data_IF_200535015155
#
_entry.id   IF_200535015155
#
_cell.length_a   1.000
_cell.length_b   1.000
_cell.length_c   1.000
_cell.angle_alpha   90.00
_cell.angle_beta   90.00
_cell.angle_gamma   90.00
#
_symmetry.space_group_name_H-M   'P 1'
#
loop_
_entity.id
_entity.type
_entity.pdbx_description
1 polymer ?
#
# COMPACT_ATOMS: atom_id res chain seq x y z
N UNK A 1 -41.82 -10.93 -4.62
CA UNK A 1 -42.27 -10.02 -4.55
C UNK A 1 -41.34 -8.71 -4.70
N UNK A 2 -40.43 -8.99 -5.50
CA UNK A 2 -38.68 -8.66 -5.61
C UNK A 2 -38.11 -7.43 -6.27
N UNK A 3 -39.26 -6.45 -6.53
CA UNK A 3 -38.19 -5.01 -7.25
C UNK A 3 -39.69 -4.06 -7.31
N UNK A 4 -40.59 -4.16 -7.54
CA UNK A 4 -41.62 -3.20 -7.38
C UNK A 4 -41.64 -2.75 -6.53
N UNK A 5 -41.72 -3.47 -5.44
CA UNK A 5 -42.11 -2.91 -3.83
C UNK A 5 -40.56 -1.55 -3.30
N UNK A 6 -39.62 -1.95 -3.97
CA UNK A 6 -38.24 -1.57 -3.90
C UNK A 6 -38.23 -0.41 -4.22
N UNK A 7 -38.77 -0.43 -5.23
CA UNK A 7 -38.62 0.99 -6.49
C UNK A 7 -39.93 1.70 -5.56
N UNK A 8 -40.75 1.94 -5.39
CA UNK A 8 -41.24 2.59 -4.18
C UNK A 8 -41.33 3.13 -3.15
N UNK A 9 -40.06 2.54 -2.59
CA UNK A 9 -39.54 2.90 -1.68
C UNK A 9 -38.37 4.18 -1.75
N UNK A 10 -37.90 4.31 -2.98
CA UNK A 10 -37.14 5.60 -3.32
C UNK A 10 -37.24 7.21 -3.51
N UNK A 11 -38.32 7.24 -3.78
CA UNK A 11 -38.86 8.76 -3.27
C UNK A 11 -38.87 8.90 -1.62
N UNK A 12 -39.30 7.81 -1.24
CA UNK A 12 -39.51 8.48 0.28
C UNK A 12 -38.17 8.61 1.31
N UNK A 13 -37.72 7.37 0.56
CA UNK A 13 -36.24 7.45 1.18
C UNK A 13 -34.90 8.92 0.68
N UNK A 14 -35.44 9.16 -0.61
CA UNK A 14 -34.47 10.47 -1.14
C UNK A 14 -35.07 11.74 -0.40
N UNK A 15 -36.61 11.51 0.07
CA UNK A 15 -37.55 12.90 0.83
C UNK A 15 -36.36 12.76 2.22
N UNK A 16 -36.38 11.53 3.29
CA UNK A 16 -35.99 11.06 4.50
C UNK A 16 -34.68 11.93 4.64
N UNK A 17 -33.79 11.55 3.58
CA UNK A 17 -32.19 12.18 3.03
C UNK A 17 -32.41 13.80 3.35
N UNK A 18 -33.20 14.39 2.84
CA UNK A 18 -33.21 15.82 2.35
C UNK A 18 -33.85 16.42 3.50
N UNK A 19 -34.68 15.72 4.47
CA UNK A 19 -35.48 16.35 5.46
C UNK A 19 -34.81 17.28 6.43
N UNK A 20 -34.39 18.38 6.61
CA UNK A 20 -34.02 19.28 7.31
C UNK A 20 -34.22 18.83 8.80
N UNK A 21 -35.71 18.27 9.49
CA UNK A 21 -35.81 17.85 10.51
C UNK A 21 -35.56 16.21 11.06
N UNK A 22 -34.97 15.66 9.88
CA UNK A 22 -34.59 14.14 10.70
C UNK A 22 -32.86 14.31 10.68
N UNK A 23 -32.58 13.44 11.72
CA UNK A 23 -31.01 13.33 12.80
C UNK A 23 -30.52 12.20 11.61
N UNK A 24 -28.97 12.99 12.00
CA UNK A 24 -27.92 12.32 11.24
C UNK A 24 -28.32 10.66 10.97
N UNK A 25 -28.29 9.92 12.20
CA UNK A 25 -28.76 8.38 11.83
C UNK A 25 -30.22 7.96 10.93
N UNK A 26 -31.55 8.65 10.73
CA UNK A 26 -32.09 8.14 10.37
C UNK A 26 -31.81 8.95 8.74
N UNK A 27 -30.82 9.88 8.34
CA UNK A 27 -30.41 10.40 7.07
C UNK A 27 -29.20 8.95 6.64
N UNK A 28 -28.63 8.46 7.39
CA UNK A 28 -27.87 7.11 7.54
C UNK A 28 -28.50 6.31 7.04
N UNK A 29 -29.45 5.74 7.73
CA UNK A 29 -30.56 4.70 7.54
C UNK A 29 -30.77 5.00 5.72
N UNK A 30 -31.16 6.00 5.33
CA UNK A 30 -31.72 6.00 4.58
C UNK A 30 -30.88 5.95 2.84
N UNK A 31 -29.96 6.74 3.55
CA UNK A 31 -28.71 6.19 2.45
C UNK A 31 -28.55 4.88 2.03
N UNK A 32 -28.30 4.13 3.76
CA UNK A 32 -27.97 2.59 3.66
C UNK A 32 -28.76 2.07 2.37
N UNK A 33 -30.12 2.12 2.81
CA UNK A 33 -31.32 1.81 2.19
C UNK A 33 -31.62 2.23 0.52
N UNK A 34 -31.26 3.52 0.21
CA UNK A 34 -31.03 3.41 -0.98
C UNK A 34 -29.74 2.53 -1.89
N UNK A 35 -28.82 2.81 -1.47
CA UNK A 35 -27.84 2.09 -1.47
C UNK A 35 -27.90 0.43 -1.72
N UNK A 36 -28.45 -0.39 -0.71
CA UNK A 36 -29.31 -1.72 -0.71
C UNK A 36 -30.49 -1.77 -2.35
N UNK A 37 -30.87 -0.78 -2.16
CA UNK A 37 -32.32 -0.69 -3.05
C UNK A 37 -31.68 -0.54 -4.85
N UNK A 38 -29.95 0.34 -4.71
CA UNK A 38 -29.53 0.04 -6.03
C UNK A 38 -30.21 1.37 -7.50
N UNK A 39 -30.54 2.20 -7.26
CA UNK A 39 -31.98 3.12 -8.20
C UNK A 39 -30.75 4.29 -8.49
N UNK A 40 -30.67 4.19 -9.87
CA UNK A 40 -30.20 4.99 -10.14
C UNK A 40 -30.53 6.75 -9.65
N UNK A 41 -31.99 6.48 -9.56
CA UNK A 41 -32.70 7.97 -8.93
C UNK A 41 -31.96 8.23 -7.67
N UNK A 42 -31.60 7.61 -6.83
CA UNK A 42 -30.82 8.22 -5.83
C UNK A 42 -29.37 8.74 -5.87
N UNK A 43 -28.82 8.25 -7.36
CA UNK A 43 -27.64 8.91 -7.04
C UNK A 43 -26.93 10.52 -7.21
N UNK A 44 -27.88 11.11 -7.12
CA UNK A 44 -27.88 12.84 -7.09
C UNK A 44 -27.85 13.10 -5.89
N UNK A 45 -29.18 12.62 -5.05
CA UNK A 45 -29.37 12.67 -3.71
C UNK A 45 -28.24 12.09 -2.84
N UNK A 46 -27.21 11.14 -3.22
CA UNK A 46 -26.37 10.69 -2.45
C UNK A 46 -25.02 11.77 -2.51
N UNK A 47 -24.98 11.82 -3.66
CA UNK A 47 -23.91 13.23 -4.24
C UNK A 47 -24.34 14.32 -3.06
N UNK A 48 -25.05 14.82 -3.13
CA UNK A 48 -25.34 16.19 -2.27
C UNK A 48 -25.23 15.31 -1.05
N UNK A 49 -25.69 14.43 -0.37
CA UNK A 49 -25.78 13.88 1.15
C UNK A 49 -24.20 13.37 1.31
N UNK A 50 -23.28 13.27 0.07
CA UNK A 50 -21.50 12.92 0.14
C UNK A 50 -21.19 14.18 0.40
N UNK A 51 -21.72 15.78 0.43
CA UNK A 51 -20.76 16.79 1.03
C UNK A 51 -21.13 17.06 2.56
N UNK A 52 -21.96 16.32 3.17
CA UNK A 52 -22.18 16.49 4.36
C UNK A 52 -21.16 15.41 5.09
N UNK A 53 -19.95 16.10 5.96
CA UNK A 53 -19.37 15.20 6.66
C UNK A 53 -19.60 14.10 7.51
N UNK A 54 -21.08 14.02 7.99
CA UNK A 54 -22.09 12.73 9.08
C UNK A 54 -22.50 12.43 8.04
N UNK A 55 -22.60 12.56 6.67
CA UNK A 55 -23.55 11.24 5.74
C UNK A 55 -22.31 10.98 4.81
N UNK A 56 -20.98 11.48 4.53
CA UNK A 56 -20.39 11.49 3.31
C UNK A 56 -19.88 9.80 3.71
N UNK A 57 -19.60 8.84 4.30
CA UNK A 57 -19.56 7.39 4.77
C UNK A 57 -20.55 6.86 4.07
N UNK A 58 -21.68 7.19 5.07
CA UNK A 58 -23.12 6.16 4.09
C UNK A 58 -23.29 6.52 2.69
N UNK A 59 -23.63 7.87 2.29
CA UNK A 59 -23.62 8.00 0.83
C UNK A 59 -22.54 7.51 -0.15
N UNK A 60 -21.46 7.67 0.47
CA UNK A 60 -19.83 7.08 -0.62
C UNK A 60 -20.43 5.29 -0.66
N UNK A 61 -20.67 4.90 0.61
CA UNK A 61 -21.42 3.53 0.57
C UNK A 61 -22.63 3.12 -0.39
N UNK A 62 -23.05 3.95 -0.27
CA UNK A 62 -24.75 3.72 -0.91
C UNK A 62 -24.15 3.82 -2.51
N UNK A 63 -23.30 4.53 -2.83
CA UNK A 63 -23.01 5.09 -4.39
C UNK A 63 -21.78 3.95 -5.17
N UNK A 64 -21.44 3.44 -4.05
CA UNK A 64 -20.77 2.35 -4.30
C UNK A 64 -21.08 1.21 -5.10
N UNK A 65 -22.41 0.98 -4.13
CA UNK A 65 -23.57 -0.13 -3.92
C UNK A 65 -23.90 -0.19 -5.18
N UNK A 66 -24.88 1.11 -5.71
CA UNK A 66 -25.54 1.24 -6.73
C UNK A 66 -24.13 1.44 -7.89
N UNK A 67 -23.36 0.98 -7.94
CA UNK A 67 -22.33 1.23 -9.04
C UNK A 67 -22.21 1.89 -10.21
N UNK A 68 -23.35 3.36 -10.34
CA UNK A 68 -22.77 4.70 -11.15
C UNK A 68 -21.42 4.41 -11.30
N UNK A 69 -21.10 5.05 -12.81
CA UNK A 69 -19.75 4.57 -13.06
C UNK A 69 -19.09 6.69 -12.62
N UNK A 70 -20.22 7.54 -12.91
CA UNK A 70 -20.28 8.63 -13.26
C UNK A 70 -20.04 9.42 -12.03
N UNK A 71 -20.56 8.80 -11.03
CA UNK A 71 -20.73 8.56 -9.59
C UNK A 71 -19.37 8.56 -8.89
N UNK A 72 -18.82 7.38 -8.98
CA UNK A 72 -17.83 6.88 -8.99
C UNK A 72 -16.40 7.85 -9.06
N UNK A 73 -16.92 8.10 -10.41
CA UNK A 73 -15.53 9.13 -10.83
C UNK A 73 -15.42 10.70 -9.95
N UNK A 74 -17.04 11.27 -9.70
CA UNK A 74 -17.17 12.34 -9.11
C UNK A 74 -16.34 12.07 -7.69
N UNK A 75 -17.01 11.12 -6.92
CA UNK A 75 -16.54 11.06 -5.28
C UNK A 75 -15.17 10.86 -5.12
N UNK A 76 -15.06 9.94 -5.96
CA UNK A 76 -12.91 9.42 -6.28
C UNK A 76 -12.36 10.54 -6.17
N UNK A 77 -12.69 11.93 -6.86
CA UNK A 77 -12.13 13.67 -6.84
C UNK A 77 -11.60 13.77 -5.98
N UNK A 78 -12.95 14.15 -5.57
CA UNK A 78 -13.28 14.69 -3.86
C UNK A 78 -12.51 13.96 -2.63
N UNK A 79 -12.67 12.31 -2.85
CA UNK A 79 -12.05 11.66 -1.86
C UNK A 79 -10.46 11.43 -1.84
N UNK A 80 -9.87 12.36 -3.60
CA UNK A 80 -8.75 12.33 -3.49
C UNK A 80 -8.08 13.50 -2.85
N UNK A 81 -8.96 14.64 -3.09
CA UNK A 81 -8.65 15.65 -1.74
C UNK A 81 -8.32 15.56 -0.42
N UNK A 82 -9.05 15.02 0.11
CA UNK A 82 -9.19 14.37 1.31
C UNK A 82 -8.14 13.50 1.78
N UNK A 83 -7.41 12.88 1.22
CA UNK A 83 -6.61 12.28 1.31
C UNK A 83 -5.08 13.47 2.30
N UNK A 84 -5.09 14.48 1.76
CA UNK A 84 -4.18 15.33 2.29
C UNK A 84 -4.69 16.64 3.44
N UNK A 85 -6.11 15.63 3.97
CA UNK A 85 -6.46 16.51 4.84
C UNK A 85 -5.25 16.75 6.65
N UNK A 86 -5.91 17.29 7.04
CA UNK A 86 -5.29 17.65 8.36
C UNK A 86 -5.62 16.21 9.76
N UNK A 87 -6.79 16.14 9.36
CA UNK A 87 -7.45 15.54 10.05
C UNK A 87 -7.64 13.98 9.44
N UNK A 88 -6.70 13.40 10.03
CA UNK A 88 -6.54 11.68 10.23
C UNK A 88 -7.54 11.03 10.44
N UNK A 89 -8.58 11.08 10.57
CA UNK A 89 -9.70 10.53 10.75
C UNK A 89 -10.43 10.34 8.84
N UNK A 90 -10.36 11.82 8.80
CA UNK A 90 -11.04 12.22 7.53
C UNK A 90 -9.97 11.60 6.33
N UNK A 91 -8.54 11.87 6.47
CA UNK A 91 -7.76 10.72 5.36
C UNK A 91 -7.75 9.14 5.57
N UNK A 92 -8.27 8.79 6.70
CA UNK A 92 -8.72 7.49 6.45
C UNK A 92 -9.74 6.58 5.87
N UNK A 93 -10.53 7.53 5.94
CA UNK A 93 -11.91 7.84 5.62
C UNK A 93 -12.26 7.18 3.97
N UNK A 94 -11.11 8.40 4.14
CA UNK A 94 -10.79 8.90 2.15
C UNK A 94 -9.96 7.67 1.72
N UNK A 95 -9.41 7.07 2.29
CA UNK A 95 -8.45 5.66 1.74
C UNK A 95 -9.33 4.80 1.80
N UNK A 96 -10.16 4.34 2.47
CA UNK A 96 -10.79 3.37 2.70
C UNK A 96 -12.11 3.61 1.48
N UNK A 97 -12.83 4.38 1.45
CA UNK A 97 -13.72 4.77 0.60
C UNK A 97 -12.93 4.70 -1.10
N UNK A 98 -11.89 5.50 -1.01
CA UNK A 98 -11.19 4.87 -2.29
C UNK A 98 -10.67 3.52 -3.13
N UNK A 99 -10.46 2.56 -1.71
CA UNK A 99 -9.99 1.39 -1.96
C UNK A 99 -11.82 0.89 -2.54
N UNK A 100 -12.49 0.76 -1.86
CA UNK A 100 -14.00 0.01 -1.99
C UNK A 100 -14.24 0.72 -3.40
N UNK A 101 -14.12 2.00 -4.34
CA UNK A 101 -14.37 2.43 -5.57
C UNK A 101 -13.17 1.46 -6.49
N UNK A 102 -12.49 1.07 -5.67
CA UNK A 102 -11.53 0.33 -6.64
C UNK A 102 -10.49 1.87 -7.72
N UNK A 103 -10.39 2.92 -7.15
CA UNK A 103 -10.29 3.93 -8.01
C UNK A 103 -8.72 4.32 -8.19
N UNK A 104 -8.46 3.79 -9.46
CA UNK A 104 -7.15 3.80 -10.32
C UNK A 104 -6.32 5.08 -10.11
N UNK A 105 -6.88 6.20 -10.18
CA UNK A 105 -6.48 7.54 -10.08
C UNK A 105 -6.03 7.82 -8.75
N UNK A 106 -6.59 7.46 -7.68
CA UNK A 106 -5.93 7.51 -6.55
C UNK A 106 -4.87 7.22 -6.09
N UNK A 107 -4.33 5.90 -6.38
CA UNK A 107 -2.81 4.71 -6.88
C UNK A 107 -2.04 6.23 -7.14
N UNK A 108 -2.25 6.89 -8.71
CA UNK A 108 -1.29 7.86 -9.22
C UNK A 108 -1.03 8.60 -8.48
N UNK A 109 -2.39 9.82 -8.27
CA UNK A 109 -2.11 10.56 -7.39
C UNK A 109 -1.30 10.60 -6.36
N UNK A 110 -1.72 9.58 -5.39
CA UNK A 110 -0.85 8.91 -3.67
C UNK A 110 0.87 9.14 -4.26
N UNK A 111 1.22 7.93 -5.98
CA UNK A 111 2.39 7.83 -6.12
C UNK A 111 3.13 9.08 -6.44
N UNK A 112 2.41 10.28 -7.37
CA UNK A 112 3.36 11.59 -7.22
C UNK A 112 3.44 12.01 -6.16
N UNK A 113 2.18 12.10 -4.95
CA UNK A 113 3.00 12.74 -3.79
C UNK A 113 3.74 12.50 -3.24
N UNK A 114 3.94 10.94 -3.02
CA UNK A 114 5.95 10.71 -2.72
C UNK A 114 6.53 11.04 -3.03
N UNK A 115 6.77 12.18 -3.38
CA UNK A 115 8.02 13.13 -4.41
C UNK A 115 7.71 14.28 -4.13
N UNK A 116 6.78 14.57 -3.20
CA UNK A 116 6.51 15.81 -3.06
C UNK A 116 7.60 16.67 -2.03
N UNK A 117 7.86 17.80 -2.30
CA UNK A 117 9.29 18.68 -1.41
C UNK A 117 8.34 18.71 0.13
N UNK A 118 7.36 18.27 0.43
CA UNK A 118 6.64 18.80 1.68
C UNK A 118 7.13 17.16 2.71
N UNK A 119 7.71 16.83 3.12
CA UNK A 119 7.85 15.47 4.17
C UNK A 119 6.36 15.08 4.58
N UNK A 120 5.34 16.45 5.17
CA UNK A 120 4.14 15.77 5.57
C UNK A 120 3.16 15.46 4.45
N UNK A 121 3.38 15.84 3.28
CA UNK A 121 2.87 14.85 1.75
C UNK A 121 3.13 13.90 1.91
N UNK A 122 4.87 13.65 1.61
CA UNK A 122 4.80 12.31 1.38
C UNK A 122 4.83 11.15 2.16
N UNK A 123 5.10 11.52 3.86
CA UNK A 123 4.25 10.65 4.45
C UNK A 123 2.84 10.23 4.98
N UNK A 124 2.15 11.34 4.25
CA UNK A 124 0.56 11.02 4.05
C UNK A 124 0.26 9.82 3.10
N UNK A 125 1.10 10.30 1.48
CA UNK A 125 0.66 9.38 0.72
C UNK A 125 1.40 8.02 0.93
N UNK A 126 2.65 7.81 1.62
CA UNK A 126 3.05 6.63 2.16
C UNK A 126 1.95 5.99 3.00
N UNK A 127 1.65 7.25 3.90
CA UNK A 127 0.47 6.31 4.85
C UNK A 127 -1.03 5.69 4.33
N UNK A 128 -1.09 6.46 3.19
CA UNK A 128 -2.28 6.06 2.58
C UNK A 128 -2.27 4.92 1.87
N UNK A 129 -0.99 4.71 1.10
CA UNK A 129 -1.31 3.95 0.08
C UNK A 129 -0.65 1.87 1.25
N UNK A 130 -0.38 2.50 2.23
CA UNK A 130 -0.44 1.52 3.35
C UNK A 130 -2.11 0.69 3.06
N UNK A 131 -3.27 1.69 3.53
CA UNK A 131 -4.63 1.53 3.03
C UNK A 131 -5.05 0.70 1.99
N UNK A 132 -4.37 1.59 0.80
CA UNK A 132 -4.77 1.07 -0.25
C UNK A 132 -3.68 -0.37 -1.20
N UNK A 133 -3.12 -0.86 -0.52
CA UNK A 133 -2.55 -2.03 -1.27
C UNK A 133 -2.53 -1.87 -2.77
N UNK A 134 -1.35 -1.10 -3.30
CA UNK A 134 -1.20 -1.30 -5.06
C UNK A 134 0.27 -1.52 -5.18
N UNK A 135 0.49 -2.45 -6.25
CA UNK A 135 1.45 -3.36 -7.02
C UNK A 135 1.95 -2.19 -7.63
N UNK A 136 1.15 -1.24 -8.60
CA UNK A 136 1.60 -0.07 -8.92
C UNK A 136 2.78 0.88 -8.33
N UNK A 137 2.36 1.06 -7.23
CA UNK A 137 2.87 1.56 -6.21
C UNK A 137 4.33 1.12 -5.62
N UNK A 138 4.98 0.05 -5.85
CA UNK A 138 5.79 -1.04 -5.26
C UNK A 138 7.37 0.07 -6.00
N UNK A 139 7.74 0.27 -6.64
CA UNK A 139 8.59 0.79 -7.36
C UNK A 139 8.82 2.44 -6.61
N UNK A 140 7.88 2.97 -6.75
CA UNK A 140 7.93 4.42 -5.83
C UNK A 140 7.94 4.28 -4.20
N UNK A 141 7.61 3.24 -3.75
CA UNK A 141 6.96 2.90 -2.43
C UNK A 141 9.04 2.35 -1.92
N UNK A 142 9.79 1.53 -2.72
CA UNK A 142 11.15 1.70 -2.88
C UNK A 142 11.99 2.69 -2.88
N UNK A 143 11.70 3.64 -3.36
CA UNK A 143 12.98 5.11 -3.63
C UNK A 143 12.08 5.49 -2.26
N UNK A 144 11.09 5.54 -1.64
CA UNK A 144 10.70 6.36 -0.49
C UNK A 144 11.56 5.26 1.01
N UNK A 145 12.06 4.44 0.68
CA UNK A 145 12.60 3.29 1.52
C UNK A 145 13.76 4.56 2.66
N UNK A 146 14.50 5.43 1.18
CA UNK A 146 15.20 6.36 1.39
C UNK A 146 15.39 7.81 1.80
N UNK A 147 13.16 7.81 1.92
CA UNK A 147 13.22 9.21 2.33
C UNK A 147 13.57 9.72 3.70
N UNK A 148 14.15 11.31 3.85
CA UNK A 148 14.66 11.69 4.81
C UNK A 148 13.76 11.92 6.03
N UNK A 149 12.46 11.85 5.87
CA UNK A 149 11.59 11.70 7.10
C UNK A 149 11.54 9.81 7.03
N UNK A 150 12.15 9.80 8.64
CA UNK A 150 11.73 8.51 9.23
C UNK A 150 10.53 7.94 9.14
N UNK A 151 9.49 8.71 9.62
CA UNK A 151 7.90 8.07 9.30
C UNK A 151 7.61 7.48 8.20
N UNK A 152 8.04 8.50 6.82
CA UNK A 152 7.66 8.53 5.59
C UNK A 152 8.16 6.99 4.92
N UNK A 153 9.34 6.45 5.44
CA UNK A 153 9.99 5.28 5.11
C UNK A 153 9.90 4.07 5.82
N UNK A 154 9.01 4.46 7.29
CA UNK A 154 8.67 3.73 8.08
C UNK A 154 7.02 2.91 7.48
N UNK A 155 6.58 4.16 7.08
CA UNK A 155 5.17 3.93 6.26
C UNK A 155 5.41 3.16 5.13
N UNK A 156 6.40 3.45 4.24
CA UNK A 156 6.42 2.90 3.14
C UNK A 156 7.31 0.91 2.88
N UNK A 157 8.11 0.97 4.27
CA UNK A 157 8.11 -0.32 3.99
C UNK A 157 6.93 -1.28 4.83
N UNK A 158 6.06 -0.34 5.74
CA UNK A 158 4.66 -0.93 5.77
C UNK A 158 3.87 -1.48 4.89
N UNK A 159 3.79 -0.95 3.94
CA UNK A 159 3.17 -0.42 2.69
C UNK A 159 3.25 -1.65 1.80
N UNK A 160 4.61 -1.92 1.57
CA UNK A 160 5.46 -3.02 1.03
C UNK A 160 5.16 -4.25 1.56
N UNK A 161 5.64 -4.59 2.68
CA UNK A 161 4.98 -5.80 3.93
C UNK A 161 3.85 -5.90 3.27
N UNK A 162 2.62 -5.29 3.40
CA UNK A 162 1.51 -5.15 3.38
C UNK A 162 0.50 -5.72 1.82
N UNK A 163 1.81 -5.21 0.75
CA UNK A 163 1.37 -5.62 -0.40
C UNK A 163 1.95 -7.02 -0.84
N UNK A 164 3.05 -7.01 -0.13
CA UNK A 164 3.82 -8.39 -0.34
C UNK A 164 2.77 -9.78 0.12
N UNK A 165 2.22 -9.65 1.37
CA UNK A 165 1.71 -9.97 2.25
C UNK A 165 -0.02 -10.19 1.66
N UNK A 166 -0.34 -9.30 0.46
CA UNK A 166 -1.95 -9.49 0.39
C UNK A 166 -1.89 -10.07 -1.07
N UNK A 167 -1.26 -9.39 -1.96
CA UNK A 167 -0.70 -9.96 -3.52
C UNK A 167 0.36 -11.14 -3.76
N UNK A 168 -0.23 -11.44 -5.10
CA UNK A 168 0.71 -12.50 -6.02
C UNK A 168 1.83 -12.02 -6.49
N UNK A 169 1.89 -10.76 -6.70
CA UNK A 169 2.90 -10.17 -7.63
C UNK A 169 4.62 -10.05 -6.75
N UNK A 170 4.65 -11.14 -6.21
CA UNK A 170 6.06 -11.54 -5.79
C UNK A 170 7.25 -11.55 -6.36
N UNK A 171 6.64 -11.79 -8.03
CA UNK A 171 7.91 -11.35 -9.22
C UNK A 171 8.38 -10.02 -9.24
N UNK A 172 7.79 -8.73 -9.36
CA UNK A 172 7.97 -7.57 -8.82
C UNK A 172 8.96 -6.95 -7.75
N UNK A 173 8.33 -7.66 -6.74
CA UNK A 173 9.04 -6.86 -5.43
C UNK A 173 10.65 -7.97 -5.63
N UNK A 174 10.25 -9.51 -5.85
CA UNK A 174 11.89 -9.65 -6.18
C UNK A 174 12.99 -9.42 -6.94
N UNK A 175 11.99 -9.18 -8.42
CA UNK A 175 13.13 -7.95 -9.40
C UNK A 175 14.17 -7.19 -8.40
N UNK A 176 13.07 -6.43 -7.53
CA UNK A 176 14.06 -5.33 -7.20
C UNK A 176 14.66 -5.73 -5.80
N UNK A 177 15.12 -6.81 -5.39
CA UNK A 177 15.99 -7.56 -4.59
C UNK A 177 17.76 -6.80 -4.44
N UNK A 178 18.03 -6.80 -5.73
CA UNK A 178 19.49 -5.97 -6.20
C UNK A 178 19.28 -5.01 -5.07
N UNK A 179 18.56 -4.11 -5.55
CA UNK A 179 18.29 -2.26 -5.40
C UNK A 179 17.94 -2.32 -3.40
N UNK A 180 17.16 -3.51 -3.03
CA UNK A 180 16.97 -3.19 -1.56
C UNK A 180 17.72 -3.69 -0.85
N UNK A 181 19.19 -4.71 -1.62
CA UNK A 181 20.57 -4.96 -0.73
C UNK A 181 21.31 -3.82 -0.94
N UNK A 182 21.37 -2.63 -2.01
CA UNK A 182 21.81 -1.74 -2.02
C UNK A 182 21.68 -0.69 -0.17
N UNK A 183 20.84 -0.71 -0.16
CA UNK A 183 19.98 0.03 0.66
C UNK A 183 20.41 -0.39 2.44
N UNK A 184 21.33 -1.68 2.71
CA UNK A 184 21.26 -2.26 4.21
C UNK A 184 22.67 -1.07 4.07
N UNK A 185 23.50 -0.96 3.67
CA UNK A 185 24.24 0.19 4.04
C UNK A 185 24.14 1.81 4.58
N UNK A 186 22.80 2.11 4.43
CA UNK A 186 21.94 3.19 4.82
C UNK A 186 21.52 3.14 5.90
N UNK A 187 20.62 4.71 6.16
CA UNK A 187 20.37 4.94 7.24
C UNK A 187 19.24 3.77 7.16
N UNK A 188 18.45 3.44 6.31
CA UNK A 188 17.57 3.59 6.13
C UNK A 188 17.12 1.89 6.05
N UNK A 189 18.48 1.24 6.55
CA UNK A 189 18.42 -0.41 6.78
C UNK A 189 17.49 -1.38 7.08
N UNK A 190 17.20 -0.53 8.08
CA UNK A 190 16.24 -1.63 9.21
C UNK A 190 14.62 -1.50 8.34
N UNK A 191 14.60 -1.14 7.27
CA UNK A 191 13.54 -0.99 6.21
C UNK A 191 13.59 -1.59 5.14
N UNK A 192 14.63 -1.89 4.80
CA UNK A 192 15.35 -2.44 3.43
C UNK A 192 15.23 -3.78 4.16
N UNK A 193 16.04 -4.13 5.17
CA UNK A 193 15.92 -5.54 6.10
C UNK A 193 14.19 -5.88 6.06
N UNK A 194 13.60 -5.31 6.50
CA UNK A 194 12.00 -5.46 6.76
C UNK A 194 11.31 -6.48 5.74
N UNK A 195 11.55 -5.34 4.96
CA UNK A 195 11.13 -5.92 3.06
C UNK A 195 11.77 -7.35 2.69
N UNK A 196 12.75 -7.12 2.52
CA UNK A 196 13.20 -8.27 2.00
C UNK A 196 13.18 -9.39 2.92
N UNK A 197 12.73 -9.54 3.87
CA UNK A 197 12.93 -10.63 4.50
C UNK A 197 11.60 -11.02 4.41
N UNK A 198 10.23 -10.40 4.11
CA UNK A 198 9.07 -10.72 3.86
C UNK A 198 9.04 -11.47 2.07
N UNK A 199 9.93 -10.29 1.23
CA UNK A 199 10.49 -11.08 -0.07
C UNK A 199 10.86 -12.95 0.40
N UNK A 200 11.73 -13.24 0.99
CA UNK A 200 12.71 -13.86 1.36
C UNK A 200 11.54 -15.27 1.93
N UNK A 201 10.81 -14.70 2.51
CA UNK A 201 9.87 -15.64 3.58
C UNK A 201 8.86 -16.09 2.35
N UNK A 202 8.05 -15.05 2.00
CA UNK A 202 7.33 -15.45 0.67
C UNK A 202 7.36 -16.39 -0.34
N UNK A 203 8.94 -15.79 -1.09
CA UNK A 203 9.03 -16.20 -2.17
C UNK A 203 9.73 -17.86 -2.10
N UNK A 204 10.25 -18.36 -1.11
CA UNK A 204 11.17 -18.91 -0.61
C UNK A 204 12.67 -18.74 -1.36
N UNK A 205 12.67 -17.77 -1.35
CA UNK A 205 13.97 -17.90 -1.66
C UNK A 205 15.02 -17.70 -0.29
N UNK A 206 15.33 -18.07 -0.14
CA UNK A 206 16.27 -18.62 1.18
C UNK A 206 18.00 -18.97 0.28
N UNK A 207 18.76 -17.57 0.00
CA UNK A 207 19.97 -17.45 0.39
C UNK A 207 20.44 -16.36 0.76
N UNK A 208 20.70 -15.90 1.39
CA UNK A 208 21.67 -15.35 2.82
C UNK A 208 21.18 -15.51 4.36
N UNK A 209 22.27 -15.89 4.81
CA UNK A 209 22.30 -15.90 6.60
C UNK A 209 22.55 -14.16 6.84
N UNK A 210 21.73 -13.51 7.29
CA UNK A 210 21.95 -12.35 7.65
C UNK A 210 22.34 -12.32 8.89
N UNK A 211 23.70 -12.71 9.11
CA UNK A 211 24.11 -13.22 10.39
C UNK A 211 24.88 -11.67 11.19
N UNK A 212 23.72 -11.25 12.42
CA UNK A 212 24.34 -9.99 13.00
C UNK A 212 25.61 -11.01 13.85
N UNK A 213 26.59 -10.90 13.96
CA UNK A 213 27.67 -11.03 15.02
C UNK A 213 27.69 -10.04 15.98
N UNK A 214 28.14 -9.75 17.12
CA UNK A 214 28.55 -9.26 18.03
C UNK A 214 29.85 -8.75 17.80
N UNK A 215 30.27 -7.71 17.98
CA UNK A 215 32.03 -6.74 17.83
C UNK A 215 32.78 -7.95 19.23
N UNK A 216 33.82 -8.10 17.81
CA UNK A 216 34.94 -8.91 19.44
C UNK A 216 35.53 -7.71 20.34
N UNK A 217 35.37 -7.92 21.25
CA UNK A 217 36.00 -7.02 22.26
C UNK A 217 37.25 -6.00 21.96
N UNK A 218 36.65 -4.71 21.98
CA UNK A 218 37.46 -3.58 21.42
C UNK A 218 38.50 -3.52 22.41
N UNK A 219 40.16 -3.36 22.07
CA UNK A 219 41.28 -2.96 22.39
C UNK A 219 41.77 -1.61 22.24
N UNK A 220 40.49 -0.44 22.23
CA UNK A 220 40.43 0.95 21.14
C UNK A 220 39.69 1.38 22.43
N UNK A 221 40.09 2.68 23.10
CA UNK A 221 39.19 3.16 24.19
C UNK A 221 37.94 4.39 23.55
N UNK A 222 37.50 3.94 22.18
CA UNK A 222 36.83 5.31 21.75
C UNK A 222 35.65 4.94 20.99
N UNK A 223 33.93 4.17 21.84
CA UNK A 223 33.20 3.63 20.89
C UNK A 223 32.17 4.90 20.04
N UNK A 224 32.44 5.01 18.91
CA UNK A 224 31.00 5.71 17.95
C UNK A 224 30.61 4.16 17.33
N UNK A 225 29.46 4.29 17.85
CA UNK A 225 28.28 3.13 17.90
C UNK A 225 28.00 2.76 16.29
N UNK A 226 28.58 2.27 15.73
CA UNK A 226 28.19 1.39 14.29
C UNK A 226 27.92 -0.02 13.84
N UNK A 227 26.70 -0.08 13.44
CA UNK A 227 26.71 -1.79 13.37
C UNK A 227 27.19 -1.78 11.88
N UNK A 228 28.27 -2.75 11.88
CA UNK A 228 29.00 -3.39 10.77
C UNK A 228 28.26 -4.88 10.34
N UNK A 229 27.75 -4.66 8.76
CA UNK A 229 27.02 -6.34 8.23
C UNK A 229 28.06 -6.99 7.47
N UNK A 230 28.25 -8.01 7.70
CA UNK A 230 29.29 -8.94 6.66
C UNK A 230 28.50 -9.66 6.17
N UNK A 231 28.80 -9.56 4.50
CA UNK A 231 28.11 -10.56 3.54
C UNK A 231 29.32 -11.73 3.38
N UNK A 232 28.29 -13.44 3.26
CA UNK A 232 29.39 -14.51 3.78
C UNK A 232 29.00 -14.69 2.31
N UNK A 233 29.97 -15.25 1.52
CA UNK A 233 29.93 -16.07 0.11
C UNK A 233 29.60 -16.56 -0.23
N UNK A 234 28.50 -17.02 -1.44
CA UNK A 234 27.98 -17.90 -1.90
C UNK A 234 27.38 -19.52 -1.52
N UNK A 235 26.21 -19.02 -1.50
CA UNK A 235 25.61 -20.48 -1.54
C UNK A 235 24.76 -20.22 -2.46
N UNK A 236 24.31 -21.57 -3.62
CA UNK A 236 22.88 -21.26 -4.52
C UNK A 236 22.78 -20.37 -5.43
N UNK A 237 23.07 -21.22 -6.62
CA UNK A 237 23.10 -20.61 -7.81
C UNK A 237 21.30 -19.97 -8.03
N UNK A 238 20.80 -18.67 -8.64
CA UNK A 238 19.33 -17.97 -9.00
C UNK A 238 19.32 -18.79 -9.96
N UNK A 239 18.17 -19.82 -10.43
CA UNK A 239 17.50 -20.04 -11.61
C UNK A 239 16.46 -19.73 -11.72
N UNK A 240 15.98 -18.23 -11.72
CA UNK A 240 14.91 -17.68 -12.54
C UNK A 240 15.52 -17.27 -14.27
N UNK A 241 14.52 -17.91 -15.52
CA UNK A 241 15.13 -17.74 -16.44
C UNK A 241 15.93 -15.90 -16.43
N UNK A 242 16.91 -15.75 -17.35
CA UNK A 242 17.61 -14.82 -17.37
C UNK A 242 17.39 -13.14 -16.99
N UNK A 243 18.30 -13.07 -16.25
CA UNK A 243 18.65 -11.48 -16.41
C UNK A 243 20.45 -11.56 -15.42
N UNK A 244 20.48 -11.85 -16.65
CA UNK A 244 22.78 -11.87 -17.14
C UNK A 244 23.00 -10.38 -16.86
N UNK A 245 23.73 -9.89 -15.83
CA UNK A 245 24.44 -8.89 -16.06
C UNK A 245 25.98 -9.48 -15.19
N UNK A 246 27.17 -9.54 -16.21
CA UNK A 246 28.26 -9.58 -16.15
C UNK A 246 28.89 -8.28 -15.57
N UNK A 247 29.90 -7.92 -14.77
CA UNK A 247 31.26 -7.74 -15.20
C UNK A 247 32.47 -8.30 -13.89
N UNK A 248 33.30 -9.00 -14.13
CA UNK A 248 34.35 -9.18 -13.80
C UNK A 248 34.81 -9.46 -12.39
N UNK A 249 34.78 -10.59 -11.98
CA UNK A 249 36.10 -11.31 -11.51
C UNK A 249 36.05 -13.03 -11.50
N UNK A 250 36.87 -13.72 -12.30
CA UNK A 250 36.55 -14.98 -12.57
C UNK A 250 37.88 -15.86 -11.28
N UNK A 251 37.35 -16.93 -10.42
CA UNK A 251 38.38 -18.05 -10.57
C UNK A 251 37.77 -18.98 -10.47
N UNK A 252 37.99 -20.27 -11.21
CA UNK A 252 37.75 -21.02 -11.49
C UNK A 252 37.33 -22.36 -10.65
N UNK A 253 36.19 -23.32 -11.22
CA UNK A 253 36.03 -24.43 -11.50
C UNK A 253 37.17 -25.85 -10.89
N UNK A 254 37.05 -26.40 -10.03
CA UNK A 254 37.85 -27.74 -9.90
C UNK A 254 36.80 -28.75 -9.17
N UNK A 255 35.74 -29.47 -9.91
CA UNK A 255 34.69 -30.65 -9.31
C UNK A 255 35.77 -31.85 -9.45
N UNK A 256 36.15 -32.08 -8.71
CA UNK A 256 36.99 -34.07 -8.87
C UNK A 256 35.54 -34.42 -8.21
N UNK A 257 34.79 -35.14 -8.83
CA UNK A 257 33.34 -35.76 -8.54
C UNK A 257 34.13 -37.23 -8.12
N UNK A 258 33.95 -38.21 -7.21
CA UNK A 258 34.57 -39.52 -6.73
C UNK A 258 32.58 -39.70 -6.24
N UNK A 259 32.28 -40.34 -7.23
CA UNK A 259 31.56 -41.22 -7.42
C UNK A 259 31.78 -42.81 -6.32
N UNK A 260 30.89 -43.90 -5.78
CA UNK A 260 31.02 -45.28 -5.22
C UNK A 260 30.93 -45.90 -6.62
N UNK A 261 32.18 -46.29 -6.73
CA UNK A 261 32.41 -48.07 -6.94
C UNK A 261 32.28 -49.25 -6.16
N UNK A 262 31.64 -49.82 -5.80
CA UNK A 262 31.87 -51.14 -6.11
C UNK A 262 32.05 -51.99 -4.63
#
# INVERSE_FOLDING_TARGET
MSKVSSEKAVEPLIEALKDPDYDVQSKAKAAEALGKIGSDKAVQPLIEAFQDPNLRRQASEALIKIGNVMASELISNTLIARLKDPNIKLRNEAAEALVKIGSKKAVESLILDLKDPTDHVRRQAAESLVTIVSDKAIESLILTLEDSNVYTSIFAAKALDKIAKVTCNLPTLAQQLPHLLTLIPTESSQQALSVITVIQARCKYYNYNIAQTPLPPENNPNPTTGNTFIFNDKVGQVVAGNLTVQRDNIATQNNQKTAPES
#
